data_IF_233156629368
#
_entry.id   IF_233156629368
#
_cell.length_a   1.000
_cell.length_b   1.000
_cell.length_c   1.000
_cell.angle_alpha   90.00
_cell.angle_beta   90.00
_cell.angle_gamma   90.00
#
_symmetry.space_group_name_H-M   'P 1'
#
loop_
_entity.id
_entity.type
_entity.pdbx_description
1 polymer ?
#
# COMPACT_ATOMS: atom_id res chain seq x y z
N UNK A 1 18.48 67.67 -9.29
CA UNK A 1 17.90 66.53 -8.99
C UNK A 1 18.31 66.06 -7.77
N UNK A 2 17.47 65.98 -6.56
CA UNK A 2 17.56 65.98 -5.22
C UNK A 2 17.99 64.57 -4.99
N UNK A 3 19.12 64.06 -3.89
CA UNK A 3 19.22 62.88 -2.85
C UNK A 3 18.40 62.21 -2.61
N UNK A 4 17.51 62.90 -1.99
CA UNK A 4 16.52 62.71 -1.26
C UNK A 4 15.55 62.00 -2.09
N UNK A 5 15.21 62.36 -3.41
CA UNK A 5 14.30 61.73 -4.44
C UNK A 5 14.68 60.38 -4.62
N UNK A 6 16.20 60.30 -5.03
CA UNK A 6 16.77 58.74 -5.14
C UNK A 6 16.65 57.50 -4.40
N UNK A 7 16.83 58.22 -3.28
CA UNK A 7 16.27 57.58 -1.80
C UNK A 7 15.06 56.96 -1.22
N UNK A 8 13.98 57.44 -1.56
CA UNK A 8 12.92 56.98 -1.70
C UNK A 8 12.10 56.19 -2.52
N UNK A 9 12.71 56.26 -3.82
CA UNK A 9 12.49 55.46 -5.09
C UNK A 9 12.95 54.30 -4.97
N UNK A 10 14.30 54.01 -4.08
CA UNK A 10 15.27 53.22 -4.23
C UNK A 10 14.77 51.97 -2.60
N UNK A 11 14.24 52.96 -1.55
CA UNK A 11 13.64 52.12 -0.87
C UNK A 11 12.05 51.67 -1.22
N UNK A 12 11.34 52.34 -2.11
CA UNK A 12 9.85 51.71 -2.46
C UNK A 12 10.09 50.65 -3.13
N UNK A 13 10.98 50.45 -4.31
CA UNK A 13 11.29 49.51 -5.19
C UNK A 13 11.96 48.24 -4.28
N UNK A 14 12.93 48.56 -3.29
CA UNK A 14 13.30 47.39 -2.54
C UNK A 14 12.39 46.82 -1.84
N UNK A 15 11.46 47.38 -0.78
CA UNK A 15 9.87 46.89 0.42
C UNK A 15 9.05 46.00 -0.86
N UNK A 16 8.77 46.45 -1.86
CA UNK A 16 7.92 45.75 -3.05
C UNK A 16 8.21 44.37 -3.76
N UNK A 17 9.69 44.29 -3.91
CA UNK A 17 10.80 43.61 -4.21
C UNK A 17 10.69 42.19 -2.77
N UNK A 18 10.81 42.45 -1.72
CA UNK A 18 11.08 41.65 -0.65
C UNK A 18 9.83 40.88 -0.81
N UNK A 19 8.64 41.53 -0.34
CA UNK A 19 7.36 41.10 0.15
C UNK A 19 6.75 40.49 -1.26
N UNK A 20 7.00 40.60 -2.35
CA UNK A 20 6.65 40.05 -3.65
C UNK A 20 7.54 38.45 -3.74
N UNK A 21 9.13 38.38 -3.37
CA UNK A 21 9.68 37.51 -2.98
C UNK A 21 9.19 36.49 -2.15
N UNK A 22 9.01 36.82 -0.84
CA UNK A 22 8.87 36.22 0.67
C UNK A 22 7.49 35.73 0.39
N UNK A 23 6.48 36.19 -0.39
CA UNK A 23 4.89 35.92 -0.77
C UNK A 23 5.41 34.19 -1.74
N UNK A 24 6.23 34.50 -2.73
CA UNK A 24 6.43 33.21 -3.81
C UNK A 24 7.20 32.28 -3.10
N UNK A 25 8.13 32.47 -1.97
CA UNK A 25 8.38 31.49 -1.64
C UNK A 25 7.67 31.33 -0.35
N UNK A 26 6.67 31.48 0.32
CA UNK A 26 6.01 31.16 1.22
C UNK A 26 4.75 30.23 0.78
N UNK A 27 4.76 30.87 -0.46
CA UNK A 27 3.78 29.95 -1.59
C UNK A 27 4.02 28.61 -2.32
N UNK A 28 5.20 28.71 -2.85
CA UNK A 28 6.26 27.64 -2.86
C UNK A 28 6.47 26.68 -1.79
N UNK A 29 6.69 26.92 -0.70
CA UNK A 29 6.93 25.98 0.04
C UNK A 29 5.26 25.40 0.84
N UNK A 30 4.66 26.16 0.64
CA UNK A 30 3.16 25.40 1.25
C UNK A 30 2.81 24.03 -0.18
N UNK A 31 3.01 25.06 -1.30
CA UNK A 31 2.73 23.30 -2.68
C UNK A 31 3.73 22.47 -2.29
N UNK A 32 5.20 22.80 -1.88
CA UNK A 32 6.30 21.62 -2.03
C UNK A 32 6.85 21.14 -0.54
N UNK A 33 5.26 21.29 0.15
CA UNK A 33 5.64 20.24 1.77
C UNK A 33 5.37 18.70 1.47
N UNK A 34 6.61 18.61 2.09
CA UNK A 34 6.51 16.74 1.75
C UNK A 34 5.69 16.48 2.72
N UNK A 35 4.40 15.38 2.63
CA UNK A 35 3.30 15.23 3.52
C UNK A 35 3.91 14.44 4.64
N UNK A 36 3.06 14.62 5.55
CA UNK A 36 3.97 13.73 6.63
C UNK A 36 3.51 12.44 6.30
N UNK A 37 3.93 12.12 7.50
CA UNK A 37 3.55 10.42 7.53
C UNK A 37 2.19 10.19 8.02
N UNK A 38 1.67 10.97 8.72
CA UNK A 38 0.46 11.06 9.40
C UNK A 38 -0.44 11.49 8.59
N UNK A 39 -0.68 12.36 7.33
CA UNK A 39 -1.38 12.43 6.41
C UNK A 39 -1.13 11.29 5.19
N UNK A 40 -0.18 10.75 4.95
CA UNK A 40 -0.29 9.68 3.98
C UNK A 40 -1.42 8.34 4.68
N UNK A 41 -0.90 8.22 5.79
CA UNK A 41 -1.70 7.36 6.65
C UNK A 41 -2.73 7.38 6.43
N UNK A 42 -3.21 8.57 7.15
CA UNK A 42 -5.23 8.79 6.79
C UNK A 42 -5.59 9.05 5.58
N UNK A 43 -4.67 9.38 4.20
CA UNK A 43 -5.54 8.90 3.07
C UNK A 43 -5.49 7.13 2.73
N UNK A 44 -4.24 6.55 3.18
CA UNK A 44 -4.39 5.12 2.97
C UNK A 44 -5.68 4.60 3.30
N UNK A 45 -6.07 5.27 4.73
CA UNK A 45 -7.28 4.66 5.42
C UNK A 45 -8.37 4.89 5.10
N UNK A 46 -8.66 6.47 3.99
CA UNK A 46 -9.55 6.77 3.60
C UNK A 46 -10.58 6.41 2.50
N UNK A 47 -8.92 6.02 0.88
CA UNK A 47 -9.19 5.13 -0.15
C UNK A 47 -10.10 4.07 0.23
N UNK A 48 -9.79 3.18 1.22
CA UNK A 48 -10.45 1.89 1.89
C UNK A 48 -12.08 1.92 2.55
N UNK A 49 -11.83 3.09 2.87
CA UNK A 49 -13.31 3.12 3.32
C UNK A 49 -14.51 2.97 2.20
N UNK A 50 -15.96 2.51 2.77
CA UNK A 50 -17.14 2.00 2.06
C UNK A 50 -17.25 3.02 1.59
N UNK A 51 -17.25 4.69 1.65
CA UNK A 51 -18.05 5.46 0.92
C UNK A 51 -16.98 6.01 -0.54
N UNK A 52 -15.77 5.00 -0.42
CA UNK A 52 -14.69 5.44 -1.56
C UNK A 52 -15.06 4.48 -2.55
N UNK A 53 -14.97 5.54 -4.21
CA UNK A 53 -15.65 5.46 -5.43
C UNK A 53 -15.43 4.06 -5.61
N UNK A 54 -14.01 3.78 -5.65
CA UNK A 54 -13.73 2.34 -6.07
C UNK A 54 -13.83 1.23 -4.82
N UNK A 55 -13.99 1.20 -3.96
CA UNK A 55 -14.26 0.25 -3.11
C UNK A 55 -16.02 -0.10 -3.54
N UNK A 56 -17.25 1.29 -3.75
CA UNK A 56 -18.56 1.07 -4.04
C UNK A 56 -18.58 0.38 -5.70
N UNK A 57 -17.72 0.53 -6.55
CA UNK A 57 -17.96 -0.34 -7.89
C UNK A 57 -17.35 -1.53 -7.86
N UNK A 58 -16.15 -1.82 -6.69
CA UNK A 58 -15.96 -3.17 -6.86
C UNK A 58 -16.40 -4.20 -5.91
N UNK A 59 -17.57 -3.40 -4.81
CA UNK A 59 -18.84 -4.34 -4.33
C UNK A 59 -19.87 -4.38 -5.63
N UNK A 60 -20.01 -3.41 -6.41
CA UNK A 60 -21.21 -3.20 -7.22
C UNK A 60 -20.82 -4.90 -8.41
N UNK A 61 -19.29 -4.79 -8.47
CA UNK A 61 -19.34 -5.48 -9.71
C UNK A 61 -18.95 -7.36 -9.78
N UNK A 62 -18.31 -7.00 -8.58
CA UNK A 62 -17.85 -8.50 -7.83
C UNK A 62 -17.72 -8.53 -6.53
N UNK A 63 -18.48 -9.44 -5.76
CA UNK A 63 -18.85 -8.77 -4.00
C UNK A 63 -17.77 -9.95 -3.94
N UNK A 64 -17.37 -11.14 -4.38
CA UNK A 64 -16.41 -11.90 -4.08
C UNK A 64 -14.88 -11.33 -3.74
N UNK A 65 -14.80 -10.49 -4.95
CA UNK A 65 -13.28 -9.94 -5.17
C UNK A 65 -13.52 -9.06 -3.72
N UNK A 66 -14.45 -8.16 -3.90
CA UNK A 66 -14.43 -7.46 -2.37
C UNK A 66 -13.81 -8.33 -1.28
N UNK A 67 -14.99 -9.18 -1.03
CA UNK A 67 -14.56 -9.87 0.23
C UNK A 67 -13.28 -10.56 0.37
N UNK A 68 -12.61 -10.77 -0.91
CA UNK A 68 -11.16 -11.47 -0.85
C UNK A 68 -10.46 -10.41 -0.63
N UNK A 69 -10.41 -9.10 -1.09
CA UNK A 69 -9.56 -7.40 -1.05
C UNK A 69 -10.36 -7.45 0.55
N UNK A 70 -11.11 -7.20 1.11
CA UNK A 70 -11.46 -6.63 2.52
C UNK A 70 -10.44 -8.37 3.82
N UNK A 71 -11.03 -9.41 3.38
CA UNK A 71 -10.38 -10.49 4.09
C UNK A 71 -8.45 -10.04 4.70
N UNK A 72 -7.99 -10.00 3.20
CA UNK A 72 -6.36 -10.25 2.95
C UNK A 72 -6.22 -8.67 3.40
N UNK A 73 -7.19 -7.68 3.33
CA UNK A 73 -6.47 -6.43 4.37
C UNK A 73 -6.79 -6.72 5.52
N UNK A 74 -7.67 -7.18 6.11
CA UNK A 74 -8.00 -7.56 7.72
C UNK A 74 -7.04 -8.08 8.26
N UNK A 75 -6.46 -9.52 7.45
CA UNK A 75 -4.99 -10.19 8.32
C UNK A 75 -3.80 -9.44 7.74
N UNK A 76 -3.55 -8.72 6.63
CA UNK A 76 -2.46 -7.75 6.56
C UNK A 76 -2.59 -6.96 7.34
N UNK A 77 -2.92 -5.87 8.12
CA UNK A 77 -3.56 -5.23 9.63
C UNK A 77 -3.13 -5.94 10.02
N UNK A 78 -3.84 -6.85 11.13
CA UNK A 78 -3.24 -7.36 12.24
C UNK A 78 -1.74 -8.17 11.89
N UNK A 79 -1.51 -8.92 10.61
CA UNK A 79 0.07 -9.45 11.05
C UNK A 79 1.23 -8.57 10.75
N UNK A 80 0.49 -6.88 10.42
CA UNK A 80 1.41 -5.56 10.10
C UNK A 80 1.74 -5.14 11.42
N UNK A 81 0.67 -4.93 12.44
CA UNK A 81 0.84 -4.30 13.91
C UNK A 81 1.53 -5.57 14.38
N UNK A 82 1.34 -7.03 14.37
CA UNK A 82 2.39 -8.15 14.92
C UNK A 82 3.88 -7.86 14.69
N UNK A 83 4.25 -7.76 13.53
CA UNK A 83 5.63 -7.36 12.64
C UNK A 83 6.19 -6.32 13.36
N UNK A 84 5.06 -5.16 13.41
CA UNK A 84 5.60 -3.83 14.18
C UNK A 84 5.83 -2.89 12.31
N UNK A 85 4.97 -3.00 11.10
CA UNK A 85 5.36 -2.35 9.65
C UNK A 85 3.88 -1.55 10.16
N UNK A 86 4.09 -0.40 9.11
CA UNK A 86 3.07 0.54 8.57
C UNK A 86 1.32 -0.41 8.77
N UNK A 87 0.58 0.03 9.47
CA UNK A 87 -0.77 -1.19 9.34
C UNK A 87 -1.68 -0.42 8.56
N UNK A 88 -1.77 0.93 8.31
CA UNK A 88 -2.36 1.66 7.05
C UNK A 88 -1.97 1.63 5.48
N UNK A 89 -0.83 1.29 5.90
CA UNK A 89 -0.01 0.71 4.04
C UNK A 89 -0.34 -0.77 3.70
N UNK A 90 -0.34 -1.51 5.15
CA UNK A 90 -0.64 -2.96 4.70
C UNK A 90 -2.34 -3.03 4.22
N UNK A 91 -3.02 -2.28 5.20
CA UNK A 91 -4.32 -2.71 4.64
C UNK A 91 -4.73 -2.29 3.67
N UNK A 92 -4.71 -0.78 3.11
CA UNK A 92 -4.43 0.11 1.54
C UNK A 92 -4.19 -1.24 0.87
N UNK A 93 -2.59 -1.60 0.60
CA UNK A 93 -2.42 -2.49 -0.35
C UNK A 93 -2.53 -3.77 0.06
N UNK A 94 -3.26 -4.56 0.53
CA UNK A 94 -3.84 -5.26 1.15
C UNK A 94 -5.74 -5.82 0.27
N UNK A 95 -5.90 -4.36 0.69
CA UNK A 95 -7.15 -4.46 -0.07
C UNK A 95 -7.02 -3.88 -1.82
N UNK A 96 -6.17 -3.39 -2.23
CA UNK A 96 -5.96 -3.20 -3.73
C UNK A 96 -4.83 -3.88 -4.30
N UNK A 97 -4.61 -4.83 -3.53
CA UNK A 97 -3.31 -6.00 -4.81
C UNK A 97 -3.22 -6.32 -5.69
N UNK A 98 -5.20 -6.03 -6.04
CA UNK A 98 -5.55 -6.75 -7.15
C UNK A 98 -6.56 -6.22 -8.15
N UNK A 99 -6.16 -5.20 -7.54
CA UNK A 99 -7.30 -3.71 -8.31
C UNK A 99 -6.57 -3.87 -10.16
N UNK A 100 -5.37 -4.64 -10.43
CA UNK A 100 -5.62 -4.97 -11.94
C UNK A 100 -6.30 -6.33 -12.40
N UNK A 101 -6.83 -6.83 -11.64
CA UNK A 101 -7.30 -8.21 -12.09
C UNK A 101 -8.73 -7.98 -12.19
N UNK A 102 -9.30 -7.06 -11.14
CA UNK A 102 -11.13 -6.87 -10.95
C UNK A 102 -11.75 -6.38 -12.43
N UNK A 103 -10.81 -5.95 -13.76
CA UNK A 103 -11.73 -6.06 -15.16
C UNK A 103 -11.08 -6.99 -15.56
N UNK A 104 -12.12 -7.56 -17.00
CA UNK A 104 -12.13 -8.69 -17.61
C UNK A 104 -10.49 -8.97 -18.61
N UNK A 105 -9.68 -7.90 -18.93
CA UNK A 105 -8.72 -7.98 -19.54
C UNK A 105 -7.96 -7.53 -18.04
N UNK A 106 -7.02 -8.62 -17.36
CA UNK A 106 -6.30 -8.38 -16.34
C UNK A 106 -4.75 -8.10 -16.49
N UNK A 107 -4.10 -6.95 -15.95
CA UNK A 107 -3.22 -6.35 -16.57
C UNK A 107 -2.49 -5.59 -15.12
N UNK A 108 -1.29 -5.64 -14.81
CA UNK A 108 -0.89 -4.80 -13.37
C UNK A 108 -0.67 -3.16 -13.65
N UNK A 109 -0.12 -2.91 -15.15
CA UNK A 109 0.03 -1.59 -15.62
C UNK A 109 -1.13 -1.01 -15.45
N UNK A 110 -2.46 -1.90 -16.11
CA UNK A 110 -3.75 -1.06 -16.06
C UNK A 110 -4.20 -0.95 -14.18
N UNK A 111 -3.99 -1.77 -13.76
CA UNK A 111 -4.34 -1.81 -12.06
C UNK A 111 -3.30 -0.23 -11.15
N UNK A 112 -2.13 -0.06 -11.87
CA UNK A 112 -1.47 0.96 -11.69
C UNK A 112 -1.79 2.02 -11.72
N UNK A 113 -2.04 2.25 -13.43
CA UNK A 113 -2.53 3.66 -13.92
C UNK A 113 -3.87 3.78 -13.46
N UNK A 114 -4.67 3.21 -12.86
CA UNK A 114 -6.49 3.86 -12.21
C UNK A 114 -5.69 4.03 -10.90
N UNK A 115 -4.62 3.57 -10.14
CA UNK A 115 -4.54 4.34 -8.86
C UNK A 115 -3.94 5.29 -9.08
N UNK A 116 -3.10 5.68 -9.92
CA UNK A 116 -1.94 7.06 -10.34
C UNK A 116 -3.55 7.79 -10.70
N UNK A 117 -4.32 7.75 -11.58
CA UNK A 117 -5.48 8.16 -11.99
C UNK A 117 -6.35 8.71 -10.85
N UNK A 118 -6.53 7.82 -9.88
CA UNK A 118 -7.30 7.99 -8.21
C UNK A 118 -6.38 8.72 -7.42
N UNK A 119 -5.38 8.85 -7.70
CA UNK A 119 -4.23 10.04 -6.61
C UNK A 119 -3.78 9.14 -5.71
N UNK A 120 -3.86 7.77 -5.65
CA UNK A 120 -3.25 6.97 -4.49
C UNK A 120 -1.72 7.26 -4.35
N UNK A 121 -1.43 7.19 -3.02
CA UNK A 121 0.17 7.36 -2.34
C UNK A 121 1.10 6.85 -3.01
N UNK A 122 2.34 7.03 -3.29
CA UNK A 122 3.46 6.67 -3.81
C UNK A 122 3.78 5.32 -3.26
N UNK A 123 4.03 5.32 -2.31
CA UNK A 123 4.18 3.37 -1.32
C UNK A 123 2.68 2.65 -2.25
N UNK A 124 1.70 3.22 -2.19
CA UNK A 124 0.28 2.23 -2.27
C UNK A 124 0.84 1.35 -3.89
N UNK A 125 1.03 2.70 -4.62
CA UNK A 125 1.29 2.41 -6.23
C UNK A 125 2.32 1.19 -6.42
N UNK A 126 3.58 1.63 -5.83
CA UNK A 126 4.65 0.94 -5.82
C UNK A 126 4.23 -0.37 -5.24
N UNK A 127 3.55 -0.81 -3.70
CA UNK A 127 2.80 -2.48 -3.73
C UNK A 127 2.17 -2.75 -5.33
N UNK A 128 1.78 -2.57 -5.73
CA UNK A 128 0.56 -2.46 -6.94
C UNK A 128 1.52 -2.75 -8.31
N UNK A 129 2.57 -2.72 -8.12
CA UNK A 129 3.48 -2.59 -9.30
C UNK A 129 4.28 -3.58 -8.95
N UNK A 130 4.46 -4.12 -7.61
CA UNK A 130 5.50 -5.47 -6.87
C UNK A 130 4.24 -6.54 -7.11
N UNK A 131 3.58 -6.62 -8.02
CA UNK A 131 2.25 -7.38 -7.51
C UNK A 131 2.87 -8.52 -8.65
N UNK A 132 2.80 -9.90 -7.39
CA UNK A 132 3.38 -11.19 -7.60
C UNK A 132 4.81 -11.28 -7.78
N UNK A 133 6.04 -10.19 -7.66
CA UNK A 133 6.97 -9.83 -8.26
C UNK A 133 7.48 -10.04 -9.85
N UNK A 134 5.81 -10.03 -10.71
CA UNK A 134 5.99 -9.62 -12.51
C UNK A 134 7.00 -9.34 -12.75
N UNK A 135 6.58 -7.25 -12.57
CA UNK A 135 7.30 -6.80 -12.85
C UNK A 135 7.90 -5.99 -12.06
N UNK A 136 8.28 -6.13 -10.92
CA UNK A 136 9.24 -5.90 -9.58
C UNK A 136 9.01 -6.74 -8.53
N UNK A 137 10.04 -7.37 -8.12
CA UNK A 137 10.37 -8.01 -6.50
C UNK A 137 9.83 -6.93 -5.52
N UNK A 138 9.35 -7.30 -4.63
CA UNK A 138 8.47 -6.86 -3.82
C UNK A 138 9.95 -5.72 -2.81
N UNK A 139 9.48 -4.25 -2.79
CA UNK A 139 10.87 -3.71 -2.15
C UNK A 139 10.93 -3.12 -0.63
N UNK A 140 9.59 -3.60 -0.21
CA UNK A 140 9.54 -3.28 1.44
C UNK A 140 9.05 -4.07 1.99
N UNK A 141 9.68 -4.29 3.11
CA UNK A 141 8.56 -5.11 4.29
C UNK A 141 7.04 -5.36 4.23
N UNK A 142 6.29 -4.49 4.05
CA UNK A 142 5.02 -4.00 3.60
C UNK A 142 4.65 -4.60 2.42
N UNK A 143 5.35 -4.50 1.68
CA UNK A 143 5.10 -5.06 0.16
C UNK A 143 5.18 -6.67 0.72
N UNK A 144 5.97 -7.42 1.22
CA UNK A 144 6.48 -8.25 1.05
C UNK A 144 5.26 -9.11 2.20
N UNK A 145 4.77 -8.48 2.94
CA UNK A 145 3.53 -8.88 3.66
C UNK A 145 2.18 -8.80 3.23
N UNK A 146 1.76 -7.80 2.16
CA UNK A 146 0.59 -8.09 1.30
C UNK A 146 1.04 -9.26 0.50
N UNK A 147 1.85 -9.39 0.05
CA UNK A 147 2.14 -10.71 -1.44
C UNK A 147 1.74 -11.98 -0.14
N UNK A 148 2.66 -12.03 0.44
CA UNK A 148 2.80 -13.16 1.65
C UNK A 148 1.14 -13.39 2.10
N UNK A 149 0.51 -12.84 2.42
CA UNK A 149 -0.95 -12.77 2.78
C UNK A 149 -1.65 -13.32 1.39
N UNK A 150 -1.53 -12.13 0.42
CA UNK A 150 -2.64 -12.50 -0.93
C UNK A 150 -2.34 -14.18 -1.11
N UNK A 151 -0.99 -14.31 -1.24
CA UNK A 151 -0.68 -15.37 -2.03
C UNK A 151 -1.11 -16.90 -0.90
N UNK A 152 -0.71 -16.44 0.83
CA UNK A 152 -1.49 -17.87 1.55
C UNK A 152 -3.15 -18.06 1.16
N UNK A 153 -3.51 -16.97 1.32
CA UNK A 153 -4.97 -16.81 1.30
C UNK A 153 -5.39 -17.41 -0.06
N UNK A 154 -4.53 -17.47 -1.19
CA UNK A 154 -5.46 -17.52 -2.40
C UNK A 154 -4.60 -19.56 -2.31
N UNK A 155 -3.77 -19.98 -1.77
CA UNK A 155 -3.60 -21.04 -1.74
C UNK A 155 -4.12 -22.01 -1.12
N UNK A 156 -4.72 -21.50 0.04
CA UNK A 156 -5.44 -22.33 1.33
C UNK A 156 -7.02 -22.24 0.35
N UNK A 157 -7.20 -21.56 -0.27
CA UNK A 157 -8.19 -21.36 -1.06
C UNK A 157 -8.55 -22.74 -1.98
N UNK A 158 -7.54 -22.76 -2.69
CA UNK A 158 -7.24 -23.99 -3.88
C UNK A 158 -7.39 -24.92 -3.12
N UNK A 159 -6.71 -25.58 -1.60
CA UNK A 159 -6.39 -26.61 -1.51
C UNK A 159 -8.40 -27.07 -0.97
N UNK A 160 -8.79 -25.99 0.28
CA UNK A 160 -10.43 -26.57 0.22
C UNK A 160 -11.00 -26.92 -0.88
N UNK A 161 -10.33 -26.31 -2.19
CA UNK A 161 -11.46 -26.78 -3.55
C UNK A 161 -11.21 -28.42 -3.64
N UNK A 162 -9.72 -28.31 -3.65
CA UNK A 162 -9.18 -29.60 -4.16
C UNK A 162 -9.74 -30.89 -3.24
N UNK A 163 -9.98 -30.23 -2.13
CA UNK A 163 -9.83 -31.37 -0.63
C UNK A 163 -10.81 -31.33 -0.06
N UNK A 164 -11.83 -32.01 -0.12
CA UNK A 164 -13.28 -32.14 0.97
C UNK A 164 -12.67 -33.19 2.07
N UNK A 165 -12.84 -32.81 2.97
CA UNK A 165 -12.98 -33.43 4.68
C UNK A 165 -11.53 -34.41 4.95
N UNK A 166 -10.39 -34.07 4.36
CA UNK A 166 -8.88 -34.08 5.08
C UNK A 166 -8.51 -33.54 6.60
N UNK A 167 -8.30 -34.04 7.83
CA UNK A 167 -7.99 -33.51 9.04
C UNK A 167 -6.60 -32.80 8.76
N UNK A 168 -6.63 -31.42 7.51
CA UNK A 168 -5.42 -30.33 7.85
C UNK A 168 -4.93 -30.16 8.64
N UNK A 169 -3.38 -30.49 9.13
CA UNK A 169 -2.56 -29.96 10.27
C UNK A 169 -2.33 -27.96 9.37
N UNK A 170 -3.15 -27.04 9.94
CA UNK A 170 -3.22 -25.97 9.24
C UNK A 170 -1.81 -24.81 9.76
N UNK A 171 -1.40 -25.23 10.58
CA UNK A 171 0.10 -24.97 11.10
C UNK A 171 0.88 -25.34 10.20
N UNK A 172 1.45 -26.43 9.97
CA UNK A 172 2.34 -27.19 8.98
C UNK A 172 2.09 -26.75 7.90
N UNK A 173 1.13 -26.24 7.20
CA UNK A 173 0.44 -26.22 6.17
C UNK A 173 1.36 -24.35 5.88
N UNK A 174 0.67 -23.74 6.50
CA UNK A 174 0.95 -22.48 6.54
C UNK A 174 3.04 -22.07 6.54
N UNK A 175 3.46 -23.02 7.50
CA UNK A 175 4.49 -23.06 7.54
C UNK A 175 5.29 -23.68 6.57
N UNK A 176 4.97 -24.56 5.57
CA UNK A 176 5.46 -24.51 4.35
C UNK A 176 4.74 -23.25 2.82
N UNK A 177 4.02 -23.50 3.34
CA UNK A 177 3.66 -22.40 1.87
C UNK A 177 4.68 -21.36 2.54
N UNK A 178 4.93 -20.62 3.38
CA UNK A 178 5.94 -19.43 3.75
C UNK A 178 6.96 -19.59 3.67
N UNK A 179 7.31 -20.75 3.47
CA UNK A 179 8.79 -21.56 3.70
C UNK A 179 9.23 -21.23 1.91
N UNK A 180 8.24 -21.67 1.57
CA UNK A 180 8.43 -22.08 -0.25
C UNK A 180 8.42 -20.52 -0.84
N UNK A 181 7.71 -19.77 -0.41
CA UNK A 181 7.76 -17.68 -0.99
C UNK A 181 9.08 -17.56 -0.49
N UNK A 182 9.68 -18.09 0.67
CA UNK A 182 10.48 -17.04 0.85
C UNK A 182 11.27 -18.28 0.47
N UNK A 183 12.06 -19.19 -0.14
CA UNK A 183 12.93 -20.10 -0.55
C UNK A 183 13.03 -19.67 -2.15
N UNK A 184 12.24 -18.60 -2.90
CA UNK A 184 12.09 -18.51 -4.32
C UNK A 184 12.54 -17.19 -4.55
N UNK A 185 13.00 -17.02 -3.60
CA UNK A 185 14.05 -15.59 -3.40
C UNK A 185 12.96 -14.15 -4.01
N UNK A 186 12.03 -14.42 -3.85
CA UNK A 186 10.93 -13.34 -4.27
C UNK A 186 10.95 -11.98 -2.84
N UNK A 187 11.72 -12.05 -1.83
CA UNK A 187 11.46 -11.19 -0.66
C UNK A 187 12.96 -10.89 -0.35
N UNK A 188 13.67 -10.86 -1.29
CA UNK A 188 15.38 -10.94 -1.23
C UNK A 188 15.86 -8.95 -1.13
N UNK A 189 15.05 -8.78 -1.67
CA UNK A 189 15.14 -6.92 -2.07
C UNK A 189 13.81 -6.50 -1.23
N UNK A 190 13.25 -6.67 -0.54
CA UNK A 190 12.17 -6.42 0.43
C UNK A 190 12.94 -5.33 1.44
N UNK A 191 13.74 -5.77 2.24
CA UNK A 191 14.29 -5.61 3.53
C UNK A 191 13.79 -5.72 4.42
N UNK A 192 13.07 -6.87 4.45
CA UNK A 192 12.10 -7.99 5.28
C UNK A 192 13.68 -8.37 6.44
N UNK A 193 13.75 -8.26 7.78
CA UNK A 193 14.10 -8.84 8.52
C UNK A 193 13.67 -10.37 8.54
N UNK A 194 14.55 -11.04 9.06
CA UNK A 194 14.11 -12.59 9.77
C UNK A 194 13.24 -12.55 11.12
N UNK A 195 13.20 -11.47 11.99
CA UNK A 195 12.77 -10.74 12.88
C UNK A 195 11.25 -10.59 12.48
N UNK A 196 10.92 -10.02 11.14
CA UNK A 196 9.68 -9.53 10.66
C UNK A 196 8.79 -10.92 9.88
N UNK A 197 9.52 -11.81 9.68
CA UNK A 197 9.23 -13.10 8.79
C UNK A 197 8.66 -13.98 10.24
N UNK A 198 9.49 -13.81 11.06
CA UNK A 198 8.54 -14.85 12.08
C UNK A 198 7.73 -14.33 13.24
N UNK A 199 7.75 -13.22 13.07
CA UNK A 199 6.42 -12.77 13.73
C UNK A 199 5.23 -12.60 12.74
N UNK A 200 5.34 -12.09 11.69
CA UNK A 200 4.28 -12.74 10.41
C UNK A 200 3.70 -14.18 10.77
N UNK A 201 4.78 -14.97 10.55
CA UNK A 201 4.56 -16.32 10.39
C UNK A 201 3.64 -16.93 11.43
N UNK A 202 4.44 -16.27 12.77
CA UNK A 202 3.86 -16.99 14.35
C UNK A 202 2.21 -16.33 13.98
N UNK A 203 2.18 -15.33 14.09
CA UNK A 203 0.56 -14.37 13.66
C UNK A 203 -0.38 -15.40 12.71
N UNK A 204 0.30 -15.46 11.37
CA UNK A 204 -0.86 -16.20 10.64
C UNK A 204 -0.82 -17.41 10.94
N UNK A 205 -0.43 -18.52 11.92
CA UNK A 205 -0.38 -19.63 12.48
C UNK A 205 -1.56 -19.49 13.33
N UNK A 206 -1.51 -18.30 14.05
CA UNK A 206 -2.98 -18.14 15.31
C UNK A 206 -4.24 -17.91 14.70
N UNK A 207 -4.44 -17.41 13.20
CA UNK A 207 -5.49 -16.84 12.59
C UNK A 207 -5.65 -17.65 12.19
N UNK A 208 -7.44 -17.84 11.87
CA UNK A 208 -8.15 -18.95 11.31
C UNK A 208 -8.33 -18.57 9.96
N UNK A 209 -7.23 -18.19 9.01
CA UNK A 209 -7.66 -18.39 7.60
C UNK A 209 -8.60 -18.65 6.82
N UNK A 210 -9.15 -20.14 7.22
CA UNK A 210 -9.76 -21.53 6.94
C UNK A 210 -11.11 -21.60 7.36
N UNK A 211 -11.83 -20.39 7.75
CA UNK A 211 -13.50 -20.06 8.11
C UNK A 211 -14.09 -20.67 6.58
#
# INVERSE_FOLDING_TARGET
>A
MSTKEFSEKAFVAGGTGGILSAFAGFVCARIFRPKTSDEVNDKLIAIISDDFSAVKELKEHSFSEYNHSNFVSTVAVKAAKAAGLNTALCAAGGFYYRIGQWQKKKSILYGVERAEAMYFPEQLTNILYEYYGKLRKPQTPESALVHMVDALIVKLDHIKADVADSEWNHDILIIQLLNELSASGIYDESGLSMNHFLKIRDYLKKEELLK
#
